data_IF_858021105730
#
_entry.id   IF_858021105730
#
_cell.length_a   1.000
_cell.length_b   1.000
_cell.length_c   1.000
_cell.angle_alpha   90.00
_cell.angle_beta   90.00
_cell.angle_gamma   90.00
#
_symmetry.space_group_name_H-M   'P 1'
#
loop_
_entity.id
_entity.type
_entity.pdbx_description
1 polymer ?
#
# COMPACT_ATOMS: atom_id res chain seq x y z
N UNK A 1 -5.10 33.08 42.87
CA UNK A 1 -6.36 32.69 44.07
C UNK A 1 -7.22 33.41 43.56
N UNK A 2 -8.79 32.60 43.17
CA UNK A 2 -9.77 33.18 43.25
C UNK A 2 -11.02 31.93 42.56
N UNK A 3 -10.88 31.41 43.56
CA UNK A 3 -12.26 30.51 43.96
C UNK A 3 -13.39 30.87 43.57
N UNK A 4 -14.04 29.81 42.68
CA UNK A 4 -15.63 29.89 43.03
C UNK A 4 -16.03 28.34 42.89
N UNK A 5 -16.32 27.92 44.46
CA UNK A 5 -17.30 27.20 44.48
C UNK A 5 -18.54 26.94 44.21
N UNK A 6 -18.97 25.86 43.71
CA UNK A 6 -20.41 25.07 44.06
C UNK A 6 -21.47 25.83 43.64
N UNK A 7 -22.44 25.23 42.77
CA UNK A 7 -23.37 24.20 43.04
C UNK A 7 -24.01 23.06 41.99
N UNK A 8 -24.27 22.50 42.67
CA UNK A 8 -25.38 21.22 41.96
C UNK A 8 -26.31 22.22 41.75
N UNK A 9 -27.39 21.86 40.62
CA UNK A 9 -28.44 21.27 40.62
C UNK A 9 -28.87 20.26 39.76
N UNK A 10 -29.31 19.31 40.00
CA UNK A 10 -29.79 18.07 39.21
C UNK A 10 -31.26 18.12 38.27
N UNK A 11 -31.60 18.04 37.07
CA UNK A 11 -32.83 18.10 36.76
C UNK A 11 -32.52 16.93 35.58
N UNK A 12 -33.27 16.46 35.43
CA UNK A 12 -33.61 15.26 35.53
C UNK A 12 -34.99 14.63 33.84
N UNK A 13 -35.00 14.95 33.31
CA UNK A 13 -35.67 14.20 32.23
C UNK A 13 -35.35 13.41 30.77
N UNK A 14 -35.44 11.96 30.84
CA UNK A 14 -35.36 11.61 29.50
C UNK A 14 -35.39 11.77 28.12
N UNK A 15 -34.66 10.93 27.72
CA UNK A 15 -35.18 10.24 26.36
C UNK A 15 -34.39 9.25 26.01
N UNK A 16 -34.60 7.92 25.93
CA UNK A 16 -34.03 6.65 25.76
C UNK A 16 -33.78 6.55 24.07
N UNK A 17 -32.84 5.52 24.37
CA UNK A 17 -32.55 4.78 23.01
C UNK A 17 -32.35 4.66 21.47
N UNK A 18 -31.00 4.06 21.36
CA UNK A 18 -31.49 3.30 19.50
C UNK A 18 -31.98 4.21 18.25
N UNK A 19 -30.49 3.89 17.52
CA UNK A 19 -30.40 3.80 16.41
C UNK A 19 -30.63 2.88 16.17
N UNK A 20 -31.03 2.00 14.79
CA UNK A 20 -30.37 1.14 14.16
C UNK A 20 -29.79 1.53 12.47
N UNK A 21 -28.97 1.40 11.85
CA UNK A 21 -28.90 1.10 10.55
C UNK A 21 -29.78 0.64 9.35
N UNK A 22 -29.38 1.29 8.41
CA UNK A 22 -28.79 0.58 7.04
C UNK A 22 -29.79 -0.52 6.43
N UNK A 23 -30.53 -0.75 5.25
CA UNK A 23 -31.25 -1.24 4.29
C UNK A 23 -30.20 -1.47 3.33
N UNK A 24 -29.72 -2.48 2.65
CA UNK A 24 -29.28 -2.82 1.77
C UNK A 24 -30.19 -3.53 0.85
N UNK A 25 -30.35 -3.39 -0.17
CA UNK A 25 -30.93 -3.87 -1.43
C UNK A 25 -29.94 -4.39 -2.78
N UNK A 26 -29.56 -5.75 -2.94
CA UNK A 26 -29.21 -6.58 -3.69
C UNK A 26 -29.66 -6.21 -4.75
N UNK A 27 -28.57 -6.40 -5.89
CA UNK A 27 -28.64 -6.94 -7.24
C UNK A 27 -28.52 -8.27 -7.88
N UNK A 28 -29.74 -8.51 -8.34
CA UNK A 28 -30.19 -9.63 -8.55
C UNK A 28 -29.79 -9.90 -10.55
N UNK A 29 -29.47 -10.58 -11.74
CA UNK A 29 -28.94 -10.97 -12.61
C UNK A 29 -30.05 -12.02 -13.28
N UNK A 30 -29.78 -11.03 -14.42
CA UNK A 30 -30.12 -11.78 -15.80
C UNK A 30 -30.32 -11.11 -16.97
N UNK A 31 -29.65 -11.82 -17.95
CA UNK A 31 -29.44 -11.78 -19.79
C UNK A 31 -30.81 -11.76 -20.35
N UNK A 32 -30.88 -10.85 -21.25
CA UNK A 32 -31.80 -11.31 -21.82
C UNK A 32 -31.75 -10.00 -23.49
N UNK A 33 -31.93 -10.76 -24.27
CA UNK A 33 -31.94 -9.89 -25.73
C UNK A 33 -32.68 -9.53 -26.59
N UNK A 34 -32.54 -8.57 -27.69
CA UNK A 34 -33.33 -8.55 -28.93
C UNK A 34 -34.40 -7.19 -29.19
N UNK A 35 -34.10 -6.07 -29.90
CA UNK A 35 -34.49 -5.85 -31.16
C UNK A 35 -36.46 -5.64 -31.27
N UNK A 36 -36.52 -4.62 -31.35
CA UNK A 36 -37.37 -3.73 -32.25
C UNK A 36 -37.51 -2.57 -32.75
N UNK A 37 -38.07 -2.09 -33.93
CA UNK A 37 -38.64 -0.08 -33.93
C UNK A 37 -39.85 -0.09 -33.82
N UNK A 38 -39.97 0.95 -33.33
CA UNK A 38 -41.33 1.95 -33.85
C UNK A 38 -40.65 3.58 -34.11
N UNK A 39 -41.36 3.65 -35.60
CA UNK A 39 -40.82 4.99 -35.87
C UNK A 39 -41.62 5.74 -35.60
N UNK A 40 -41.69 6.93 -35.73
CA UNK A 40 -42.91 8.09 -36.02
C UNK A 40 -41.55 9.79 -36.05
N UNK A 41 -41.42 10.30 -37.22
CA UNK A 41 -42.20 11.27 -38.12
C UNK A 41 -41.85 12.39 -36.84
N UNK A 42 -41.55 13.35 -37.64
CA UNK A 42 -41.59 13.89 -38.90
C UNK A 42 -40.64 15.74 -38.40
N UNK A 43 -39.61 15.74 -39.76
CA UNK A 43 -39.05 16.56 -40.40
C UNK A 43 -38.94 18.22 -40.01
N UNK A 44 -37.88 18.71 -39.89
CA UNK A 44 -37.45 20.30 -39.87
C UNK A 44 -36.18 21.00 -39.94
N UNK A 45 -35.34 21.39 -40.76
CA UNK A 45 -34.00 22.32 -41.17
C UNK A 45 -32.98 21.13 -41.09
N UNK A 46 -32.45 20.80 -41.85
CA UNK A 46 -31.62 21.66 -43.11
C UNK A 46 -29.83 22.04 -42.42
N UNK A 47 -29.05 21.29 -42.27
CA UNK A 47 -27.75 21.19 -42.43
C UNK A 47 -26.55 20.31 -41.40
N UNK A 48 -27.28 19.44 -40.71
CA UNK A 48 -26.69 18.77 -39.76
C UNK A 48 -26.16 16.79 -40.24
N UNK A 49 -26.35 16.74 -41.25
CA UNK A 49 -26.40 15.22 -41.73
C UNK A 49 -24.67 15.02 -42.55
N UNK A 50 -24.06 16.43 -42.63
CA UNK A 50 -22.84 15.86 -42.97
C UNK A 50 -22.01 15.41 -42.00
N UNK A 51 -22.09 15.56 -40.58
CA UNK A 51 -21.28 15.41 -39.32
C UNK A 51 -21.50 14.45 -38.51
N UNK A 52 -21.77 13.20 -39.12
CA UNK A 52 -22.02 11.88 -38.47
C UNK A 52 -20.64 11.10 -38.90
N UNK A 53 -20.62 11.49 -40.10
CA UNK A 53 -19.17 10.79 -41.19
C UNK A 53 -18.10 11.39 -41.37
N UNK A 54 -17.36 12.57 -40.55
CA UNK A 54 -16.04 12.65 -40.61
C UNK A 54 -15.46 12.62 -39.15
N UNK A 55 -14.76 11.96 -39.76
CA UNK A 55 -13.89 11.71 -38.12
C UNK A 55 -14.37 10.44 -37.18
N UNK A 56 -14.66 9.60 -38.18
CA UNK A 56 -14.91 7.66 -36.75
C UNK A 56 -13.30 7.12 -37.06
N UNK A 57 -12.62 7.70 -37.93
CA UNK A 57 -11.26 7.87 -37.51
C UNK A 57 -10.42 8.62 -36.57
N UNK A 58 -10.30 8.32 -35.52
CA UNK A 58 -9.89 9.39 -34.75
C UNK A 58 -8.56 9.28 -35.00
N UNK A 59 -8.02 10.47 -35.81
CA UNK A 59 -6.91 10.82 -36.12
C UNK A 59 -5.80 10.36 -35.99
N UNK A 60 -4.96 9.95 -36.86
CA UNK A 60 -3.55 9.29 -36.88
C UNK A 60 -2.66 10.10 -35.73
N UNK A 61 -2.92 10.73 -35.41
CA UNK A 61 -1.86 11.53 -34.49
C UNK A 61 -2.49 11.43 -33.27
N UNK A 62 -4.48 11.24 -32.70
CA UNK A 62 -4.65 11.04 -31.94
C UNK A 62 -4.34 9.67 -31.08
N UNK A 63 -4.10 8.56 -32.38
CA UNK A 63 -3.66 7.22 -31.91
C UNK A 63 -3.00 7.11 -31.70
N UNK A 64 -1.40 7.54 -31.95
CA UNK A 64 -0.37 7.68 -31.62
C UNK A 64 0.01 8.38 -30.84
N UNK A 65 -0.33 9.36 -30.44
CA UNK A 65 -0.55 9.82 -28.74
C UNK A 65 -0.90 9.03 -27.52
N UNK A 66 -1.87 8.28 -27.52
CA UNK A 66 -2.95 6.89 -27.06
C UNK A 66 -1.85 6.31 -26.62
N UNK A 67 -1.25 5.47 -27.91
CA UNK A 67 -0.39 4.49 -28.18
C UNK A 67 0.75 4.43 -27.38
N UNK A 68 1.27 6.17 -27.27
CA UNK A 68 2.36 6.53 -26.98
C UNK A 68 2.42 6.81 -25.18
N UNK A 69 1.24 6.81 -25.14
CA UNK A 69 0.68 7.05 -23.61
C UNK A 69 0.04 5.82 -22.93
N UNK A 70 0.22 4.92 -22.99
CA UNK A 70 -0.55 3.61 -22.80
C UNK A 70 1.31 2.65 -22.62
N UNK A 71 2.05 2.69 -23.91
CA UNK A 71 3.30 2.46 -23.99
C UNK A 71 3.94 2.77 -22.66
N UNK A 72 4.00 4.07 -22.75
CA UNK A 72 4.95 5.25 -21.13
C UNK A 72 4.04 4.41 -19.81
N UNK A 73 2.65 4.30 -20.01
CA UNK A 73 2.02 3.82 -18.55
C UNK A 73 2.52 1.83 -18.05
N UNK A 74 2.48 1.02 -19.25
CA UNK A 74 3.34 0.37 -19.21
C UNK A 74 4.48 -0.26 -18.75
N UNK A 75 5.60 0.48 -19.56
CA UNK A 75 6.87 0.71 -19.45
C UNK A 75 7.31 0.80 -17.87
N UNK A 76 6.35 1.95 -17.02
CA UNK A 76 6.23 2.62 -15.98
C UNK A 76 6.11 1.33 -14.85
N UNK A 77 4.69 0.86 -15.40
CA UNK A 77 3.91 -0.19 -14.37
C UNK A 77 5.27 -1.86 -14.80
N UNK A 78 5.72 -1.85 -15.86
CA UNK A 78 6.82 -3.06 -15.62
C UNK A 78 8.19 -2.68 -14.80
N UNK A 79 8.45 -1.56 -15.09
CA UNK A 79 9.71 -1.00 -14.27
C UNK A 79 9.79 -1.58 -12.92
N UNK A 80 8.11 -0.32 -12.26
CA UNK A 80 7.78 -0.50 -11.12
C UNK A 80 7.87 -2.56 -10.50
N UNK A 81 6.98 -3.34 -11.14
CA UNK A 81 7.28 -4.49 -10.75
C UNK A 81 8.48 -4.98 -10.94
N UNK A 82 9.86 -5.01 -11.33
CA UNK A 82 10.89 -5.36 -11.43
C UNK A 82 11.79 -4.39 -10.55
N UNK A 83 11.29 -3.43 -9.91
CA UNK A 83 11.65 -2.81 -8.85
C UNK A 83 11.28 -3.82 -7.53
N UNK A 84 10.28 -3.65 -7.70
CA UNK A 84 9.21 -4.66 -6.48
C UNK A 84 9.89 -5.98 -6.10
N UNK A 85 9.87 -6.85 -7.33
CA UNK A 85 10.25 -8.23 -7.73
C UNK A 85 11.43 -7.87 -6.77
N UNK A 86 12.93 -6.77 -7.02
CA UNK A 86 14.30 -6.98 -6.86
C UNK A 86 13.76 -6.57 -4.76
N UNK A 87 13.26 -5.56 -4.86
CA UNK A 87 13.48 -5.20 -3.44
C UNK A 87 12.67 -6.48 -2.76
N UNK A 88 11.69 -7.78 -3.13
CA UNK A 88 11.40 -8.76 -2.21
C UNK A 88 12.05 -10.05 -2.26
N UNK A 89 13.18 -9.83 -3.44
CA UNK A 89 13.92 -10.98 -3.45
C UNK A 89 15.35 -10.35 -1.92
N UNK A 90 15.89 -9.26 -2.20
CA UNK A 90 16.50 -8.96 -0.98
C UNK A 90 15.92 -9.06 0.65
N UNK A 91 14.67 -8.59 0.61
CA UNK A 91 13.76 -8.95 1.59
C UNK A 91 13.90 -10.74 2.23
N UNK A 92 13.62 -11.24 1.18
CA UNK A 92 13.28 -12.48 1.59
C UNK A 92 15.00 -12.93 2.45
N UNK A 93 16.32 -12.72 1.23
CA UNK A 93 17.21 -12.77 1.57
C UNK A 93 17.29 -12.20 2.76
N UNK A 94 17.02 -11.38 3.54
CA UNK A 94 17.45 -11.20 5.09
C UNK A 94 16.95 -11.57 6.46
N UNK A 95 15.00 -11.97 5.72
CA UNK A 95 14.38 -12.69 6.60
C UNK A 95 15.00 -14.45 7.26
N UNK A 96 15.81 -14.77 6.21
CA UNK A 96 16.91 -15.99 6.55
C UNK A 96 17.60 -15.42 7.68
N UNK A 97 18.30 -14.52 7.88
CA UNK A 97 18.98 -13.61 8.72
C UNK A 97 18.47 -13.85 10.25
N UNK A 98 16.88 -13.40 10.26
CA UNK A 98 16.48 -12.62 11.65
C UNK A 98 16.40 -14.19 12.17
N UNK A 99 16.59 -14.41 13.32
CA UNK A 99 16.44 -15.89 14.41
C UNK A 99 14.69 -15.88 14.26
N UNK A 100 14.42 -16.82 14.05
CA UNK A 100 13.00 -17.71 14.86
C UNK A 100 13.35 -18.57 15.91
N UNK A 101 12.54 -18.68 16.70
CA UNK A 101 12.86 -19.64 17.58
C UNK A 101 11.24 -20.04 18.01
N UNK A 102 11.03 -21.44 18.90
CA UNK A 102 10.01 -21.66 18.82
C UNK A 102 9.35 -21.51 20.70
N UNK A 103 8.22 -21.32 20.64
CA UNK A 103 7.77 -20.25 21.87
C UNK A 103 7.60 -21.23 22.98
N UNK A 104 7.73 -20.93 24.41
CA UNK A 104 7.82 -22.31 25.30
C UNK A 104 7.43 -21.03 26.32
N UNK A 105 5.94 -21.85 26.56
CA UNK A 105 5.23 -21.22 28.26
C UNK A 105 6.11 -21.16 29.27
N UNK A 106 6.28 -19.71 29.77
CA UNK A 106 7.10 -19.22 30.74
C UNK A 106 8.52 -18.37 30.14
N UNK A 107 8.55 -18.20 29.00
CA UNK A 107 9.57 -17.58 28.70
C UNK A 107 9.58 -15.98 28.91
N UNK A 108 10.61 -14.83 28.70
CA UNK A 108 9.95 -13.72 28.94
C UNK A 108 10.07 -13.06 27.48
N UNK A 109 9.12 -12.97 27.34
CA UNK A 109 8.90 -11.85 26.15
C UNK A 109 6.89 -10.84 26.00
N UNK A 110 6.99 -11.34 24.60
CA UNK A 110 5.42 -11.01 24.59
C UNK A 110 4.70 -12.05 24.65
N UNK A 111 3.32 -11.87 25.08
CA UNK A 111 2.13 -12.55 25.07
C UNK A 111 1.50 -13.55 23.97
N UNK A 112 1.37 -12.11 23.21
CA UNK A 112 0.49 -12.17 22.03
C UNK A 112 1.05 -11.93 20.73
N UNK A 113 0.57 -12.19 19.87
CA UNK A 113 1.25 -11.70 18.63
C UNK A 113 0.17 -10.06 18.47
N UNK A 114 1.04 -9.21 18.02
CA UNK A 114 0.04 -7.77 17.50
C UNK A 114 -0.39 -7.50 16.49
N UNK A 115 0.20 -8.45 15.14
CA UNK A 115 -0.42 -8.73 13.88
C UNK A 115 -1.74 -9.61 13.77
N UNK A 116 -2.10 -10.75 14.77
CA UNK A 116 -3.16 -11.42 14.71
C UNK A 116 -3.94 -11.17 15.65
N UNK A 117 -3.36 -11.11 16.78
CA UNK A 117 -4.22 -10.48 17.84
C UNK A 117 -4.38 -11.87 18.65
N UNK A 118 -3.37 -12.52 18.29
CA UNK A 118 -4.03 -14.21 19.10
C UNK A 118 -2.89 -14.44 20.14
N UNK A 119 -2.90 -15.31 21.29
CA UNK A 119 -1.83 -15.29 22.33
C UNK A 119 -0.81 -16.28 21.84
N UNK A 120 0.24 -16.37 22.32
CA UNK A 120 1.21 -17.57 21.55
C UNK A 120 1.03 -18.68 22.36
N UNK A 121 1.02 -20.02 21.85
CA UNK A 121 1.06 -21.21 22.06
C UNK A 121 2.48 -22.01 22.74
N UNK A 122 2.41 -22.99 23.07
CA UNK A 122 3.88 -23.78 23.44
C UNK A 122 3.87 -24.25 21.92
N UNK A 123 4.79 -24.72 21.60
CA UNK A 123 5.19 -24.64 20.18
C UNK A 123 5.06 -23.89 18.93
N UNK A 124 4.24 -22.51 18.88
CA UNK A 124 4.27 -21.50 17.96
C UNK A 124 5.89 -21.04 17.50
N UNK A 125 6.11 -20.98 16.02
CA UNK A 125 6.90 -20.46 15.60
C UNK A 125 7.06 -19.04 15.83
N UNK A 126 7.89 -18.24 16.37
CA UNK A 126 8.29 -16.53 16.72
C UNK A 126 9.33 -16.49 16.00
N UNK A 127 9.21 -15.08 15.81
CA UNK A 127 10.45 -14.61 15.00
C UNK A 127 10.57 -13.52 16.01
N UNK A 128 11.47 -13.12 16.82
CA UNK A 128 12.44 -11.78 17.54
C UNK A 128 12.79 -11.08 16.23
N UNK A 129 12.30 -9.98 16.07
CA UNK A 129 12.87 -8.82 15.16
C UNK A 129 14.20 -8.26 16.26
N UNK A 130 15.20 -7.45 16.13
CA UNK A 130 16.27 -6.90 16.40
C UNK A 130 15.94 -5.80 17.23
N UNK A 131 14.30 -5.51 17.54
CA UNK A 131 13.79 -3.89 18.00
C UNK A 131 13.05 -5.19 19.56
N UNK A 132 13.11 -6.19 19.90
CA UNK A 132 12.61 -7.15 20.64
C UNK A 132 11.47 -7.27 20.62
N UNK A 133 10.72 -6.91 19.58
CA UNK A 133 9.30 -7.34 19.45
C UNK A 133 9.07 -8.60 18.62
N UNK A 134 8.03 -9.78 19.09
CA UNK A 134 7.31 -10.76 18.90
C UNK A 134 6.52 -10.83 18.00
N UNK A 135 6.52 -11.88 17.33
CA UNK A 135 5.72 -12.52 16.07
C UNK A 135 5.23 -13.51 15.64
N UNK A 136 4.28 -14.17 15.24
CA UNK A 136 4.51 -15.19 14.66
C UNK A 136 5.44 -15.17 13.17
N UNK A 137 6.40 -16.03 13.03
CA UNK A 137 6.64 -16.18 11.47
C UNK A 137 5.96 -15.83 10.77
N UNK A 138 4.72 -16.77 10.34
CA UNK A 138 3.87 -16.11 9.28
C UNK A 138 3.62 -14.85 9.15
N UNK A 139 2.94 -14.20 10.09
CA UNK A 139 2.36 -12.94 10.09
C UNK A 139 3.47 -12.03 9.67
N UNK A 140 4.87 -12.02 10.12
CA UNK A 140 5.58 -11.10 10.13
C UNK A 140 6.17 -11.33 9.23
N UNK A 141 6.64 -12.64 8.33
CA UNK A 141 7.65 -12.31 7.31
C UNK A 141 6.44 -11.94 6.46
N UNK A 142 5.40 -11.93 5.81
CA UNK A 142 4.24 -11.51 5.06
C UNK A 142 4.14 -10.11 5.16
N UNK A 143 4.24 -9.52 6.50
CA UNK A 143 4.36 -8.00 6.50
C UNK A 143 5.81 -7.29 6.19
N UNK A 144 6.98 -8.04 6.52
CA UNK A 144 8.20 -7.87 6.18
C UNK A 144 8.57 -7.38 4.80
N UNK A 145 7.71 -8.59 3.91
CA UNK A 145 7.35 -8.34 2.15
C UNK A 145 6.91 -7.27 1.50
N UNK A 146 5.94 -6.65 2.74
CA UNK A 146 5.84 -4.85 2.13
C UNK A 146 6.08 -4.55 2.73
N UNK A 147 6.86 -4.02 4.34
CA UNK A 147 7.35 -3.17 4.33
C UNK A 147 8.66 -3.57 5.64
N UNK A 148 9.89 -3.73 5.28
CA UNK A 148 10.78 -3.95 6.23
C UNK A 148 10.88 -3.14 7.40
N UNK A 149 9.97 -2.87 8.28
CA UNK A 149 9.76 -2.23 9.52
C UNK A 149 8.93 -2.74 10.59
N UNK A 150 9.15 -2.47 11.88
CA UNK A 150 8.61 -3.48 12.70
C UNK A 150 7.01 -2.74 13.04
N UNK A 151 6.21 -3.66 12.60
CA UNK A 151 4.83 -3.07 13.32
C UNK A 151 4.81 -2.49 14.53
N UNK A 152 5.06 -2.79 15.65
CA UNK A 152 4.88 -2.00 16.49
C UNK A 152 5.74 -0.80 17.15
N UNK A 153 7.28 -0.75 16.82
CA UNK A 153 7.80 0.50 16.83
C UNK A 153 8.05 1.29 15.70
N UNK A 154 7.58 0.87 14.51
CA UNK A 154 7.85 1.58 13.18
C UNK A 154 9.37 1.88 13.23
N UNK A 155 10.45 1.16 13.57
CA UNK A 155 12.12 1.50 13.39
C UNK A 155 12.59 0.32 12.36
N UNK A 156 13.02 0.53 10.94
CA UNK A 156 13.92 -0.25 10.21
C UNK A 156 14.22 -1.41 10.66
N UNK A 157 14.04 -2.36 9.98
CA UNK A 157 14.54 -3.64 10.75
C UNK A 157 16.28 -4.46 10.44
N UNK A 158 16.26 -3.68 9.31
CA UNK A 158 17.97 -3.53 8.66
C UNK A 158 18.84 -2.75 9.41
N UNK A 159 18.66 -1.91 10.48
CA UNK A 159 19.28 -0.72 11.10
C UNK A 159 20.43 -0.91 11.72
N UNK A 160 19.20 -2.54 12.55
CA UNK A 160 19.58 -3.26 13.64
C UNK A 160 20.14 -4.78 13.25
N UNK A 161 19.97 -5.42 12.02
CA UNK A 161 20.82 -6.30 11.28
C UNK A 161 22.28 -5.78 10.98
N UNK A 162 22.47 -4.65 10.22
CA UNK A 162 23.37 -3.94 9.74
C UNK A 162 24.63 -3.54 10.64
N UNK A 163 24.02 -2.93 11.91
CA UNK A 163 25.35 -2.89 13.05
C UNK A 163 25.99 -3.94 13.79
N UNK A 164 25.06 -4.93 13.51
CA UNK A 164 26.03 -6.55 14.11
C UNK A 164 26.76 -6.49 12.87
N UNK A 165 26.85 -6.04 11.28
CA UNK A 165 27.62 -6.70 10.20
C UNK A 165 28.58 -5.52 10.09
N UNK A 166 28.43 -4.05 10.32
CA UNK A 166 29.18 -3.06 10.60
C UNK A 166 30.68 -2.82 11.80
N UNK A 167 30.34 -3.32 12.70
CA UNK A 167 31.50 -4.24 13.51
C UNK A 167 32.69 -5.46 13.03
N UNK A 168 32.28 -5.62 12.05
CA UNK A 168 33.32 -6.60 11.59
C UNK A 168 33.65 -6.35 10.06
N UNK A 169 33.15 -5.19 9.25
CA UNK A 169 33.97 -4.56 8.01
C UNK A 169 35.01 -3.01 8.31
N UNK A 170 35.55 -2.78 8.54
CA UNK A 170 36.57 -1.81 8.57
C UNK A 170 36.88 -1.28 7.35
N UNK A 171 35.33 -0.90 6.38
CA UNK A 171 35.38 -0.61 5.26
C UNK A 171 35.71 1.39 5.76
N UNK A 172 36.96 1.54 4.82
CA UNK A 172 37.37 3.10 5.30
C UNK A 172 36.49 3.90 4.20
N UNK A 173 35.48 4.48 4.86
CA UNK A 173 34.53 5.21 4.16
C UNK A 173 35.02 6.53 3.27
N UNK A 174 36.12 6.60 3.30
CA UNK A 174 37.34 7.98 2.70
C UNK A 174 37.53 7.06 1.34
N UNK A 175 37.35 6.12 1.20
CA UNK A 175 37.41 5.41 -0.52
C UNK A 175 36.01 5.40 -1.30
N UNK A 176 34.95 5.71 -0.56
CA UNK A 176 33.70 6.07 -1.46
C UNK A 176 33.95 7.35 -1.46
N UNK A 177 34.72 7.82 -2.77
CA UNK A 177 34.53 9.37 -2.82
C UNK A 177 33.68 9.34 -4.47
N UNK A 178 32.55 9.54 -4.33
CA UNK A 178 31.25 10.05 -5.30
C UNK A 178 32.48 10.82 -6.41
N UNK A 179 33.06 10.72 -7.66
CA UNK A 179 33.49 11.56 -8.26
C UNK A 179 32.27 12.52 -8.37
N UNK A 180 32.64 13.82 -8.64
CA UNK A 180 31.85 15.40 -9.03
C UNK A 180 31.34 15.00 -10.29
N UNK A 181 30.07 15.20 -10.56
CA UNK A 181 29.45 14.80 -11.80
C UNK A 181 29.71 16.32 -12.27
N UNK A 182 30.29 16.65 -13.47
CA UNK A 182 30.46 17.66 -14.37
C UNK A 182 29.86 17.98 -15.15
N UNK A 183 28.96 18.56 -14.46
CA UNK A 183 27.94 19.67 -15.62
C UNK A 183 28.55 20.12 -16.40
N UNK A 184 28.35 19.89 -17.36
CA UNK A 184 28.85 20.07 -19.05
C UNK A 184 28.06 21.82 -19.18
N UNK A 185 29.09 23.12 -18.71
CA UNK A 185 28.84 24.11 -19.44
C UNK A 185 29.05 24.09 -20.90
N UNK A 186 28.10 24.58 -21.68
CA UNK A 186 28.21 24.80 -22.82
C UNK A 186 28.49 25.65 -23.59
N UNK A 187 30.09 24.94 -24.41
CA UNK A 187 30.25 26.77 -25.29
C UNK A 187 29.71 26.90 -26.01
N UNK A 188 29.72 28.47 -25.91
CA UNK A 188 29.25 28.80 -27.16
C UNK A 188 29.75 29.82 -27.64
N UNK A 189 30.10 30.07 -29.08
CA UNK A 189 30.63 30.29 -30.18
C UNK A 189 29.78 31.83 -30.62
#
# INVERSE_FOLDING_TARGET
>A
MGNCLAYFLSDQHDHDDTSPLGAISQSSSSSGNNSASTAENSSRTSRDDRRLNRTTASSSYVNELYVNATERDTSAELQLAGINDAKRARVLGLLEQIPADIYNEGGKGDIECAICMVEFEDGDRIRYLPCLHSYHVSCIDDWLLRSFTCPSCLEPVDSAILSSFTTQSDVNLASLSCSPATHGSKESA
#
